data_IF_601799343228
#
_entry.id   IF_601799343228
#
_cell.length_a   1.000
_cell.length_b   1.000
_cell.length_c   1.000
_cell.angle_alpha   90.00
_cell.angle_beta   90.00
_cell.angle_gamma   90.00
#
_symmetry.space_group_name_H-M   'P 1'
#
loop_
_entity.id
_entity.type
_entity.pdbx_description
1 polymer ?
#
# COMPACT_ATOMS: atom_id res chain seq x y z
N UNK A 1 -11.04 -17.28 7.52
CA UNK A 1 -12.91 -17.85 8.27
C UNK A 1 -13.06 -16.68 8.44
N UNK A 2 -12.29 -15.53 9.18
CA UNK A 2 -12.71 -14.19 9.30
C UNK A 2 -11.37 -13.37 8.90
N UNK A 3 -11.86 -12.24 8.10
CA UNK A 3 -10.52 -11.29 7.54
C UNK A 3 -10.63 -10.19 8.44
N UNK A 4 -11.48 -10.49 9.47
CA UNK A 4 -11.42 -9.45 10.62
C UNK A 4 -12.52 -10.05 12.38
N UNK A 5 -12.08 -9.73 13.00
CA UNK A 5 -13.23 -10.01 14.15
C UNK A 5 -14.67 -9.65 14.50
N UNK A 6 -15.77 -10.23 14.65
CA UNK A 6 -17.05 -9.78 14.62
C UNK A 6 -16.75 -8.39 15.48
N UNK A 7 -17.78 -7.41 14.22
CA UNK A 7 -17.55 -6.60 14.80
C UNK A 7 -18.35 -5.78 16.35
N UNK A 8 -19.38 -6.75 16.62
CA UNK A 8 -20.82 -7.17 17.31
C UNK A 8 -20.33 -7.76 18.28
N UNK A 9 -19.07 -8.56 18.07
CA UNK A 9 -17.93 -9.04 19.68
C UNK A 9 -17.01 -8.47 20.22
N UNK A 10 -17.00 -8.54 21.45
CA UNK A 10 -15.55 -8.06 22.04
C UNK A 10 -14.48 -9.09 21.91
N UNK A 11 -13.12 -8.41 22.11
CA UNK A 11 -12.13 -9.29 21.51
C UNK A 11 -11.42 -10.59 22.09
N UNK A 12 -12.23 -10.31 23.83
CA UNK A 12 -12.63 -11.58 24.68
C UNK A 12 -13.58 -12.57 24.18
N UNK A 13 -14.78 -11.82 23.58
CA UNK A 13 -15.79 -13.08 22.91
C UNK A 13 -15.53 -13.87 21.87
N UNK A 14 -14.59 -12.95 21.31
CA UNK A 14 -14.28 -13.75 19.51
C UNK A 14 -13.12 -14.86 20.07
N UNK A 15 -12.12 -13.97 20.74
CA UNK A 15 -10.50 -14.96 20.86
C UNK A 15 -11.44 -16.00 21.87
N UNK A 16 -12.23 -16.61 22.78
CA UNK A 16 -12.81 -17.38 23.51
C UNK A 16 -13.53 -18.00 22.68
N UNK A 17 -14.61 -17.79 21.85
CA UNK A 17 -15.30 -18.36 21.06
C UNK A 17 -15.13 -19.89 20.92
N UNK A 18 -13.98 -20.40 20.39
CA UNK A 18 -13.89 -21.37 19.84
C UNK A 18 -13.75 -22.51 21.23
N UNK A 19 -13.33 -21.84 22.31
CA UNK A 19 -13.07 -22.53 23.96
C UNK A 19 -14.72 -22.47 24.46
N UNK A 20 -15.44 -22.03 24.16
CA UNK A 20 -17.01 -21.93 25.03
C UNK A 20 -17.83 -22.75 24.28
N UNK A 21 -17.59 -23.10 22.12
CA UNK A 21 -17.76 -23.69 21.56
C UNK A 21 -17.62 -25.26 22.06
N UNK A 22 -16.21 -25.60 22.29
CA UNK A 22 -15.63 -26.67 22.29
C UNK A 22 -15.86 -27.03 24.11
N UNK A 23 -16.58 -26.54 25.30
CA UNK A 23 -16.59 -26.31 26.36
C UNK A 23 -15.59 -26.76 27.27
N UNK A 24 -14.10 -25.80 26.94
CA UNK A 24 -13.39 -26.01 27.26
C UNK A 24 -13.09 -24.97 28.89
N UNK A 25 -13.38 -25.73 30.03
CA UNK A 25 -13.25 -25.41 31.61
C UNK A 25 -14.59 -24.34 31.49
N UNK A 26 -14.36 -23.65 32.55
CA UNK A 26 -15.93 -22.46 32.86
C UNK A 26 -15.55 -20.79 32.26
N UNK A 27 -16.28 -20.21 32.81
CA UNK A 27 -15.94 -18.92 32.17
C UNK A 27 -15.01 -17.91 32.54
N UNK A 28 -14.86 -18.07 33.72
CA UNK A 28 -13.27 -17.70 34.68
C UNK A 28 -11.93 -18.52 34.18
N UNK A 29 -12.46 -19.74 33.62
CA UNK A 29 -10.87 -20.17 33.19
C UNK A 29 -10.71 -19.65 31.53
N UNK A 30 -11.95 -19.72 30.77
CA UNK A 30 -11.84 -19.11 29.28
C UNK A 30 -11.22 -17.75 29.75
N UNK A 31 -11.93 -16.96 30.63
CA UNK A 31 -11.33 -15.54 30.07
C UNK A 31 -9.64 -15.49 31.00
N UNK A 32 -9.30 -16.33 31.59
CA UNK A 32 -7.97 -16.08 32.08
C UNK A 32 -7.06 -16.79 30.91
N UNK A 33 -7.63 -17.86 30.39
CA UNK A 33 -7.13 -18.09 29.20
C UNK A 33 -6.45 -17.15 27.82
N UNK A 34 -7.89 -16.54 27.95
CA UNK A 34 -7.99 -15.86 26.44
C UNK A 34 -6.91 -14.56 26.97
N UNK A 35 -7.23 -13.66 28.18
CA UNK A 35 -6.18 -12.96 28.64
C UNK A 35 -4.55 -13.21 28.36
N UNK A 36 -4.21 -14.60 28.86
CA UNK A 36 -2.81 -14.90 28.75
C UNK A 36 -2.32 -14.92 27.15
N UNK A 37 -3.27 -15.09 26.31
CA UNK A 37 -3.16 -15.43 24.79
C UNK A 37 -3.09 -14.06 24.50
N UNK A 38 -4.08 -13.19 24.71
CA UNK A 38 -3.97 -12.24 24.14
C UNK A 38 -2.23 -10.75 24.31
N UNK A 39 -1.82 -11.61 25.66
CA UNK A 39 -0.30 -11.32 26.42
C UNK A 39 0.68 -11.58 25.63
N UNK A 40 0.42 -13.15 25.21
CA UNK A 40 1.30 -13.86 24.35
C UNK A 40 1.54 -13.79 23.10
N UNK A 41 0.51 -12.64 21.96
CA UNK A 41 0.50 -12.70 21.05
C UNK A 41 1.06 -11.10 20.94
N UNK A 42 1.68 -10.34 22.35
CA UNK A 42 1.89 -9.01 22.03
C UNK A 42 0.80 -8.00 22.35
N UNK A 43 -0.53 -8.10 22.91
CA UNK A 43 -1.37 -7.02 22.50
C UNK A 43 -1.43 -6.42 24.42
N UNK A 44 -0.83 -5.33 23.97
CA UNK A 44 -0.54 -4.02 25.45
C UNK A 44 -2.05 -4.09 26.35
N UNK A 45 -2.31 -4.10 27.96
CA UNK A 45 -3.12 -4.27 28.82
C UNK A 45 -4.14 -5.07 28.55
N UNK A 46 -3.83 -6.38 28.16
CA UNK A 46 -4.88 -7.70 28.01
C UNK A 46 -5.98 -7.43 28.63
N UNK A 47 -6.10 -7.14 29.65
CA UNK A 47 -6.92 -7.72 30.38
C UNK A 47 -8.53 -6.18 29.80
N UNK A 48 -7.71 -5.05 29.74
CA UNK A 48 -8.49 -3.86 29.20
C UNK A 48 -9.21 -4.32 27.90
N UNK A 49 -8.18 -4.62 27.05
CA UNK A 49 -8.47 -5.40 25.28
C UNK A 49 -9.35 -6.48 25.62
N UNK A 50 -9.61 -7.06 26.52
CA UNK A 50 -10.59 -8.17 26.20
C UNK A 50 -11.81 -7.68 25.81
N UNK A 51 -12.46 -6.35 26.71
CA UNK A 51 -13.81 -5.92 26.85
C UNK A 51 -13.74 -5.19 25.78
N UNK A 52 -13.02 -4.64 25.18
CA UNK A 52 -12.92 -3.52 23.58
C UNK A 52 -13.86 -4.21 22.75
N UNK A 53 -14.28 -3.47 21.56
CA UNK A 53 -14.36 -4.07 20.30
C UNK A 53 -13.09 -3.75 19.59
N UNK A 54 -13.65 -4.41 18.03
CA UNK A 54 -12.87 -4.52 16.84
C UNK A 54 -12.07 -2.94 16.38
N UNK A 55 -13.29 -2.09 16.46
CA UNK A 55 -13.14 -0.68 15.57
C UNK A 55 -12.43 0.17 16.87
N UNK A 56 -11.84 -0.41 18.13
CA UNK A 56 -10.87 0.51 18.83
C UNK A 56 -9.72 0.18 19.09
N UNK A 57 -9.60 -1.24 18.30
CA UNK A 57 -8.25 -1.16 18.33
C UNK A 57 -7.30 -1.17 16.82
N UNK A 58 -6.00 -1.39 16.56
CA UNK A 58 -5.32 -1.07 15.39
C UNK A 58 -5.54 -2.37 13.96
N UNK A 59 -4.98 -1.71 13.04
CA UNK A 59 -5.08 -2.92 11.99
C UNK A 59 -4.06 -4.11 12.93
N UNK A 60 -2.85 -4.03 13.57
CA UNK A 60 -2.10 -5.18 13.66
C UNK A 60 -2.21 -5.80 15.29
N UNK A 61 -3.05 -4.80 15.66
CA UNK A 61 -4.04 -5.87 16.68
C UNK A 61 -4.56 -6.36 16.80
N UNK A 62 -5.78 -6.11 16.20
CA UNK A 62 -6.73 -7.42 15.19
C UNK A 62 -6.40 -8.57 14.67
N UNK A 63 -4.77 -7.93 13.94
CA UNK A 63 -4.92 -9.35 13.29
C UNK A 63 -3.95 -10.27 14.54
N UNK A 64 -3.45 -9.70 15.57
CA UNK A 64 -2.54 -10.42 16.67
C UNK A 64 -4.04 -11.10 17.79
N UNK A 65 -5.20 -10.57 17.59
CA UNK A 65 -6.15 -11.09 18.09
C UNK A 65 -6.58 -12.03 17.16
N UNK A 66 -6.62 -12.31 16.32
CA UNK A 66 -7.20 -13.60 15.55
C UNK A 66 -5.99 -14.75 15.35
N UNK A 67 -5.23 -14.37 15.25
CA UNK A 67 -4.04 -15.75 15.77
C UNK A 67 -4.23 -16.02 17.11
N UNK A 68 -4.41 -14.53 18.14
CA UNK A 68 -5.21 -15.60 19.71
C UNK A 68 -6.17 -16.52 19.13
N UNK A 69 -6.84 -16.23 19.04
CA UNK A 69 -8.25 -17.02 19.00
C UNK A 69 -7.61 -18.41 17.91
N UNK A 70 -7.05 -18.29 16.85
CA UNK A 70 -6.32 -19.22 16.06
C UNK A 70 -5.56 -20.13 17.02
N UNK A 71 -5.23 -20.24 17.91
CA UNK A 71 -4.28 -21.14 18.28
C UNK A 71 -5.30 -21.19 19.61
N UNK A 72 -6.03 -20.64 20.57
CA UNK A 72 -6.36 -21.14 21.48
C UNK A 72 -7.16 -22.56 22.08
N UNK A 73 -7.48 -23.52 20.60
CA UNK A 73 -7.64 -24.44 21.01
C UNK A 73 -6.29 -25.44 20.41
N UNK A 74 -5.53 -24.73 20.75
CA UNK A 74 -3.79 -25.93 19.89
C UNK A 74 -4.03 -26.75 18.97
N UNK A 75 -4.26 -25.96 18.08
CA UNK A 75 -4.56 -26.99 16.87
C UNK A 75 -3.20 -27.36 16.55
N UNK A 76 -3.46 -28.69 15.93
CA UNK A 76 -1.59 -29.61 15.03
C UNK A 76 -1.67 -28.38 13.93
N UNK A 77 -2.17 -27.85 12.48
CA UNK A 77 -2.55 -26.98 11.99
C UNK A 77 -3.04 -25.83 11.53
N UNK A 78 -2.42 -24.35 11.32
CA UNK A 78 -3.21 -23.13 11.19
C UNK A 78 -2.87 -23.06 9.59
N UNK A 79 -3.81 -22.78 8.85
CA UNK A 79 -4.03 -22.05 8.09
C UNK A 79 -4.29 -20.39 7.78
N UNK A 80 -3.19 -19.83 7.51
CA UNK A 80 -3.27 -18.35 7.50
C UNK A 80 -2.94 -17.80 6.18
N UNK A 81 -4.74 -17.01 5.74
CA UNK A 81 -4.84 -16.45 4.56
C UNK A 81 -4.51 -15.37 4.40
N UNK A 82 -3.63 -14.76 3.44
CA UNK A 82 -3.35 -13.14 3.72
C UNK A 82 -2.91 -12.45 5.03
N UNK A 83 -2.38 -13.64 5.84
CA UNK A 83 -2.50 -12.74 7.69
C UNK A 83 -1.92 -11.17 7.51
N UNK A 84 -0.94 -11.16 6.58
CA UNK A 84 -0.03 -9.60 6.82
C UNK A 84 -1.00 -8.89 5.92
N UNK A 85 -1.60 -8.92 4.49
CA UNK A 85 -2.33 -8.63 3.69
C UNK A 85 -3.06 -6.36 4.58
N UNK A 86 -3.20 -5.90 3.67
CA UNK A 86 -3.13 -4.25 4.15
C UNK A 86 -2.53 -4.01 5.24
N UNK A 87 -1.30 -4.67 6.25
CA UNK A 87 -0.16 -3.64 7.14
C UNK A 87 0.28 -3.62 6.68
N UNK A 88 1.25 -2.30 7.16
CA UNK A 88 2.94 -1.53 7.11
C UNK A 88 3.52 -2.82 7.49
N UNK A 89 4.87 -2.55 7.06
CA UNK A 89 6.02 -3.56 6.61
C UNK A 89 6.67 -4.29 8.16
N UNK A 90 6.84 -3.10 8.82
CA UNK A 90 6.76 -2.92 10.04
C UNK A 90 5.91 -4.20 10.95
N UNK A 91 4.69 -3.63 11.10
CA UNK A 91 3.58 -4.32 11.83
C UNK A 91 3.48 -5.99 10.83
N UNK A 92 3.84 -6.07 10.03
CA UNK A 92 3.75 -6.90 8.47
C UNK A 92 5.17 -8.42 9.38
N UNK A 93 5.80 -7.57 9.94
CA UNK A 93 7.36 -8.16 10.12
C UNK A 93 7.23 -8.87 11.42
N UNK A 94 6.32 -8.36 12.53
CA UNK A 94 6.06 -8.50 13.93
C UNK A 94 5.33 -9.66 13.71
N UNK A 95 3.83 -9.42 13.13
CA UNK A 95 2.88 -10.98 12.59
C UNK A 95 3.88 -11.94 12.19
N UNK A 96 4.74 -11.91 11.34
CA UNK A 96 5.49 -13.41 10.63
C UNK A 96 6.35 -13.53 12.31
N UNK A 97 7.31 -12.68 12.56
CA UNK A 97 7.90 -13.31 13.42
C UNK A 97 7.07 -13.91 14.64
N UNK A 98 5.89 -13.32 15.35
CA UNK A 98 4.89 -14.10 16.28
C UNK A 98 4.37 -15.41 15.86
N UNK A 99 3.96 -15.63 14.47
CA UNK A 99 3.76 -16.97 13.57
C UNK A 99 4.52 -17.63 13.69
N UNK A 100 6.29 -17.32 13.82
CA UNK A 100 7.35 -17.99 13.88
C UNK A 100 7.52 -18.86 15.34
N UNK A 101 7.49 -17.71 16.23
CA UNK A 101 7.18 -18.46 17.49
C UNK A 101 6.69 -19.23 18.07
N UNK A 102 4.97 -19.18 17.41
CA UNK A 102 3.83 -19.78 17.92
C UNK A 102 4.26 -21.39 17.25
N UNK A 103 5.14 -21.37 16.06
CA UNK A 103 5.36 -22.63 15.27
C UNK A 103 6.08 -23.39 16.51
N UNK A 104 7.29 -22.79 16.58
CA UNK A 104 8.55 -23.18 16.99
C UNK A 104 7.94 -23.77 18.66
N UNK A 105 7.20 -22.88 19.51
CA UNK A 105 7.12 -23.18 20.48
C UNK A 105 6.28 -24.48 20.82
N UNK A 106 4.55 -24.75 19.88
CA UNK A 106 3.66 -25.20 20.14
C UNK A 106 3.23 -26.36 18.84
N UNK A 107 4.78 -26.32 18.22
CA UNK A 107 5.36 -27.89 17.19
C UNK A 107 4.20 -27.88 15.96
N UNK A 108 3.34 -27.18 15.89
CA UNK A 108 2.57 -26.74 14.88
C UNK A 108 2.82 -26.58 13.35
N UNK A 109 2.05 -27.04 12.66
CA UNK A 109 2.41 -27.00 10.83
C UNK A 109 1.64 -25.48 10.61
N UNK A 110 1.91 -24.68 9.79
CA UNK A 110 1.46 -23.26 8.77
C UNK A 110 1.34 -23.43 7.64
N UNK A 111 0.35 -23.33 7.41
CA UNK A 111 0.09 -23.22 5.94
C UNK A 111 -0.12 -22.04 5.53
N UNK A 112 0.46 -21.04 4.61
CA UNK A 112 0.73 -20.27 4.71
C UNK A 112 0.18 -19.80 3.29
N UNK A 113 -1.02 -18.89 3.04
CA UNK A 113 -1.31 -18.20 1.26
C UNK A 113 -0.52 -16.93 1.38
N UNK A 114 -0.15 -16.63 0.28
CA UNK A 114 0.52 -15.11 0.13
C UNK A 114 0.63 -15.05 -1.40
N UNK A 115 0.32 -13.81 -1.61
CA UNK A 115 0.67 -13.33 -2.67
C UNK A 115 2.46 -12.66 -3.02
N UNK A 116 2.87 -12.43 -1.93
CA UNK A 116 4.56 -11.48 -1.79
C UNK A 116 5.19 -13.01 -1.67
N UNK A 117 6.06 -13.42 -2.65
CA UNK A 117 6.96 -14.23 -2.50
C UNK A 117 8.05 -13.97 -1.82
N UNK A 118 8.52 -12.65 -1.96
CA UNK A 118 9.48 -12.38 -0.66
C UNK A 118 9.60 -13.11 0.94
N UNK A 119 7.99 -12.67 1.56
CA UNK A 119 7.38 -13.15 2.57
C UNK A 119 7.64 -14.70 2.46
N UNK A 120 7.09 -15.71 1.62
CA UNK A 120 6.96 -16.79 0.89
C UNK A 120 8.64 -17.53 1.10
N UNK A 121 9.33 -16.76 0.96
CA UNK A 121 11.08 -16.85 0.46
C UNK A 121 12.12 -17.02 2.17
N UNK A 122 11.75 -15.81 2.91
CA UNK A 122 11.60 -15.45 4.34
C UNK A 122 11.36 -16.89 5.16
N UNK A 123 10.00 -17.33 4.71
CA UNK A 123 9.48 -17.90 5.81
C UNK A 123 9.00 -19.43 5.85
N UNK A 124 9.07 -19.64 4.17
CA UNK A 124 8.48 -20.90 4.21
C UNK A 124 9.34 -22.12 4.10
N UNK A 125 9.47 -23.22 4.48
CA UNK A 125 9.75 -24.33 4.50
C UNK A 125 9.94 -25.04 2.75
N UNK A 126 8.85 -25.07 2.11
CA UNK A 126 8.23 -25.27 0.88
C UNK A 126 7.39 -24.35 0.58
N UNK A 127 7.59 -24.32 -1.05
CA UNK A 127 6.53 -23.91 -1.84
C UNK A 127 5.54 -24.72 -2.72
N UNK A 128 4.21 -24.03 -2.63
CA UNK A 128 3.63 -24.56 -4.10
C UNK A 128 3.50 -23.37 -4.86
N UNK A 129 3.26 -22.69 -5.75
CA UNK A 129 2.93 -21.80 -6.42
C UNK A 129 1.40 -21.99 -7.75
N UNK A 130 0.92 -21.62 -7.27
CA UNK A 130 -0.63 -21.94 -8.40
C UNK A 130 -0.99 -20.77 -9.15
N UNK A 131 -1.55 -21.07 -10.02
CA UNK A 131 -2.02 -19.98 -11.42
C UNK A 131 -3.29 -20.60 -11.94
N UNK A 132 -4.69 -19.57 -11.53
CA UNK A 132 -6.00 -20.37 -12.50
C UNK A 132 -6.36 -22.08 -11.50
N UNK A 133 -6.35 -22.04 -10.57
CA UNK A 133 -6.46 -22.94 -9.64
C UNK A 133 -5.70 -24.43 -9.85
N UNK A 134 -4.45 -24.10 -10.93
CA UNK A 134 -3.39 -25.27 -11.03
C UNK A 134 -2.17 -24.71 -10.36
N UNK A 135 -1.73 -26.32 -9.69
CA UNK A 135 -0.24 -26.25 -9.37
C UNK A 135 0.80 -25.98 -10.85
N UNK A 136 1.41 -24.95 -10.64
CA UNK A 136 2.45 -25.06 -11.84
C UNK A 136 3.95 -25.36 -10.74
N UNK A 137 4.21 -25.03 -9.84
CA UNK A 137 5.80 -25.35 -9.33
C UNK A 137 5.12 -25.91 -8.10
N UNK A 138 6.52 -27.00 -7.26
CA UNK A 138 6.34 -26.65 -5.72
C UNK A 138 7.48 -27.89 -5.88
N UNK A 139 7.95 -26.78 -4.38
CA UNK A 139 9.44 -27.69 -3.90
C UNK A 139 9.72 -26.73 -2.52
N UNK A 140 11.24 -27.14 -2.45
CA UNK A 140 11.65 -26.29 -1.29
C UNK A 140 11.65 -25.30 -1.60
N UNK A 141 11.50 -24.47 -0.73
CA UNK A 141 11.30 -22.37 -1.45
C UNK A 141 12.72 -22.15 -1.63
N UNK A 142 13.62 -22.63 -1.11
CA UNK A 142 15.06 -21.96 -1.81
C UNK A 142 15.12 -22.45 -3.24
N UNK A 143 14.70 -23.55 -3.64
CA UNK A 143 15.14 -24.36 -4.78
C UNK A 143 13.98 -23.79 -5.84
N UNK A 144 12.97 -23.38 -5.52
CA UNK A 144 11.86 -22.95 -6.07
C UNK A 144 12.41 -21.39 -6.69
N UNK A 145 12.63 -20.76 -5.55
CA UNK A 145 13.03 -19.48 -5.82
C UNK A 145 14.43 -18.87 -6.56
N UNK A 146 15.20 -19.70 -6.33
CA UNK A 146 16.52 -19.53 -6.84
C UNK A 146 16.66 -19.69 -8.21
N UNK A 147 15.91 -21.16 -8.61
CA UNK A 147 15.99 -21.66 -9.55
C UNK A 147 14.42 -22.14 -10.44
N UNK A 148 13.93 -21.51 -10.51
CA UNK A 148 12.22 -22.01 -11.45
C UNK A 148 12.39 -22.67 -12.57
N UNK A 149 11.63 -23.35 -12.23
CA UNK A 149 11.61 -24.47 -13.63
C UNK A 149 10.29 -23.70 -14.34
N UNK A 150 9.02 -23.32 -13.61
CA UNK A 150 7.71 -23.32 -14.70
C UNK A 150 7.91 -21.57 -15.04
N UNK A 151 7.75 -21.22 -16.40
CA UNK A 151 7.52 -20.14 -17.36
C UNK A 151 6.62 -19.22 -15.82
N UNK A 152 5.58 -19.13 -15.31
CA UNK A 152 4.72 -18.75 -14.72
C UNK A 152 5.92 -17.98 -13.32
N UNK A 153 6.31 -18.91 -12.75
CA UNK A 153 7.44 -18.84 -11.31
C UNK A 153 8.17 -17.51 -12.05
N UNK A 154 8.92 -17.91 -13.00
CA UNK A 154 9.71 -17.22 -13.62
C UNK A 154 9.37 -15.56 -13.77
N UNK A 155 8.02 -15.22 -13.71
CA UNK A 155 7.35 -14.50 -14.33
C UNK A 155 7.58 -13.54 -13.13
N UNK A 156 6.94 -14.15 -12.18
CA UNK A 156 6.32 -14.18 -10.55
C UNK A 156 7.88 -13.53 -10.01
N UNK A 157 8.52 -14.04 -10.18
CA UNK A 157 10.36 -13.69 -9.33
C UNK A 157 10.69 -12.59 -10.42
N UNK A 158 10.61 -12.28 -11.52
CA UNK A 158 10.95 -10.70 -12.14
C UNK A 158 9.88 -9.83 -11.96
N UNK A 159 8.37 -9.73 -11.19
CA UNK A 159 7.70 -9.00 -11.35
C UNK A 159 7.78 -8.40 -9.92
N UNK A 160 8.15 -9.22 -8.56
CA UNK A 160 8.35 -9.04 -7.33
C UNK A 160 8.92 -7.92 -6.86
N UNK A 161 8.87 -6.76 -6.83
CA UNK A 161 9.71 -5.60 -6.05
C UNK A 161 10.70 -5.86 -5.19
N UNK A 162 10.12 -6.27 -4.13
CA UNK A 162 11.40 -6.98 -3.24
C UNK A 162 12.25 -8.33 -3.28
N UNK A 163 12.05 -8.55 -4.49
CA UNK A 163 13.34 -9.63 -4.95
C UNK A 163 14.49 -9.12 -6.31
N UNK A 164 13.80 -8.02 -7.20
CA UNK A 164 14.17 -7.36 -8.24
C UNK A 164 15.11 -6.88 -7.59
N UNK A 165 16.39 -6.43 -8.03
CA UNK A 165 17.64 -5.84 -8.04
C UNK A 165 17.79 -4.65 -8.93
N UNK A 166 16.70 -4.75 -10.22
CA UNK A 166 16.47 -3.68 -11.21
C UNK A 166 15.81 -2.58 -10.41
N UNK A 167 15.84 -1.20 -10.73
CA UNK A 167 14.98 -0.18 -10.59
C UNK A 167 14.07 -0.37 -11.89
N UNK A 168 12.28 -0.10 -11.82
CA UNK A 168 11.80 -0.02 -13.43
C UNK A 168 11.81 1.29 -13.75
N UNK A 169 12.43 1.89 -13.10
CA UNK A 169 12.41 3.10 -14.12
C UNK A 169 14.31 3.45 -13.85
N UNK A 170 14.52 4.30 -15.68
CA UNK A 170 15.65 4.57 -15.49
C UNK A 170 15.90 6.21 -15.01
N UNK A 171 16.63 6.59 -13.59
CA UNK A 171 16.70 7.75 -13.37
C UNK A 171 16.19 9.20 -14.46
N UNK A 172 15.62 9.73 -13.92
CA UNK A 172 15.20 11.22 -14.46
C UNK A 172 16.18 11.72 -15.19
N UNK A 173 16.16 11.87 -16.09
CA UNK A 173 17.24 12.98 -16.60
C UNK A 173 17.44 13.84 -15.99
N UNK A 174 18.41 14.48 -15.27
CA UNK A 174 18.18 16.02 -14.43
C UNK A 174 17.69 16.69 -14.91
N UNK A 175 16.31 17.27 -14.43
CA UNK A 175 15.83 18.37 -14.70
C UNK A 175 17.41 19.39 -14.65
N UNK A 176 17.00 20.42 -15.28
CA UNK A 176 19.06 21.28 -15.41
C UNK A 176 18.11 21.78 -14.25
N UNK A 177 19.76 21.32 -13.41
CA UNK A 177 20.55 21.80 -12.22
C UNK A 177 20.13 23.79 -12.30
N UNK A 178 18.75 24.09 -11.84
CA UNK A 178 18.49 25.29 -12.01
C UNK A 178 17.42 25.53 -11.54
N UNK A 179 16.46 24.63 -12.77
CA UNK A 179 15.39 24.64 -12.88
C UNK A 179 13.94 24.82 -11.79
N UNK A 180 13.07 25.73 -11.52
CA UNK A 180 12.25 25.73 -10.85
C UNK A 180 11.42 24.36 -10.31
N UNK A 181 11.44 24.18 -9.19
CA UNK A 181 10.62 22.85 -8.98
C UNK A 181 9.14 23.50 -9.21
N UNK A 182 8.62 21.91 -9.66
CA UNK A 182 7.06 21.69 -10.17
C UNK A 182 6.21 22.71 -8.75
N UNK A 183 6.38 21.43 -7.80
CA UNK A 183 5.94 21.39 -6.20
C UNK A 183 7.16 21.78 -5.05
N UNK A 184 7.18 22.69 -4.19
CA UNK A 184 7.87 22.79 -2.99
C UNK A 184 6.54 22.90 -1.88
N UNK A 185 6.70 21.72 -1.12
CA UNK A 185 5.85 22.43 0.23
C UNK A 185 6.96 22.58 1.76
N UNK A 186 6.63 23.83 2.24
CA UNK A 186 7.28 24.46 3.08
C UNK A 186 6.60 24.20 4.37
N UNK A 187 6.94 23.80 5.40
CA UNK A 187 6.93 23.43 6.76
C UNK A 187 4.90 23.24 6.76
N UNK A 188 4.50 22.32 6.07
CA UNK A 188 3.22 22.38 5.97
C UNK A 188 2.96 21.65 7.38
N UNK A 189 1.95 22.18 8.11
CA UNK A 189 1.14 21.80 9.30
C UNK A 189 -0.75 21.48 9.19
N UNK A 190 -1.31 20.43 9.03
CA UNK A 190 -2.67 19.77 9.42
C UNK A 190 -3.21 19.46 10.72
N UNK A 191 -3.94 19.95 11.08
CA UNK A 191 -4.40 19.81 12.40
C UNK A 191 -5.96 19.29 12.06
N UNK A 192 -6.54 18.51 13.40
CA UNK A 192 -7.93 18.35 13.21
C UNK A 192 -8.36 18.59 14.63
N UNK A 193 -9.10 19.54 15.02
CA UNK A 193 -9.20 20.38 16.24
C UNK A 193 -8.14 19.68 16.85
N UNK A 194 -7.47 19.17 18.24
CA UNK A 194 -7.22 19.23 18.86
C UNK A 194 -5.71 17.84 18.41
N UNK A 195 -5.70 17.18 17.70
CA UNK A 195 -5.24 16.10 16.89
C UNK A 195 -4.09 17.08 15.83
N UNK A 196 -2.95 17.00 16.01
CA UNK A 196 -1.71 17.13 14.83
C UNK A 196 -1.55 16.06 14.02
N UNK A 197 -1.81 16.18 12.63
CA UNK A 197 -1.88 14.72 11.86
C UNK A 197 -0.67 14.97 11.49
N UNK A 198 -0.70 16.29 10.56
CA UNK A 198 0.77 16.63 10.30
C UNK A 198 1.75 17.81 10.25
N UNK A 199 3.25 17.67 10.80
CA UNK A 199 3.93 18.60 11.83
C UNK A 199 5.25 19.06 11.03
N UNK A 200 5.38 20.03 10.18
CA UNK A 200 6.61 20.43 9.51
C UNK A 200 7.06 20.19 8.61
N UNK A 201 6.19 19.00 7.44
CA UNK A 201 6.87 18.45 6.43
C UNK A 201 7.09 19.39 5.61
N UNK A 202 8.55 19.26 4.83
CA UNK A 202 8.90 19.87 3.75
C UNK A 202 9.59 19.42 3.08
N UNK A 203 9.35 19.25 1.34
CA UNK A 203 10.31 19.05 0.46
C UNK A 203 10.09 19.65 -1.24
N UNK A 204 10.59 19.57 -1.82
CA UNK A 204 10.12 19.74 -3.33
C UNK A 204 10.27 18.56 -4.23
N UNK A 205 9.41 18.61 -5.62
CA UNK A 205 9.22 17.97 -6.62
C UNK A 205 9.65 18.66 -7.81
N UNK A 206 10.87 18.31 -9.00
CA UNK A 206 11.80 19.05 -9.92
C UNK A 206 10.11 18.30 -10.93
N UNK A 207 9.93 19.16 -12.18
CA UNK A 207 8.86 18.74 -12.96
C UNK A 207 9.56 17.27 -13.50
N UNK A 208 8.62 16.49 -14.17
CA UNK A 208 8.38 14.88 -14.81
C UNK A 208 9.39 14.18 -13.23
N UNK A 209 9.73 14.45 -12.10
CA UNK A 209 10.33 13.57 -11.32
C UNK A 209 9.14 13.20 -10.53
N UNK A 210 9.68 11.77 -9.60
CA UNK A 210 8.59 11.23 -8.54
C UNK A 210 9.41 11.29 -7.35
N UNK A 211 8.64 12.01 -6.14
CA UNK A 211 8.75 12.32 -4.58
C UNK A 211 7.76 11.02 -4.00
N UNK A 212 8.54 10.61 -3.52
CA UNK A 212 7.76 9.55 -2.51
C UNK A 212 7.35 9.75 -1.04
N UNK A 213 6.24 9.09 -0.81
CA UNK A 213 5.99 9.81 0.49
C UNK A 213 5.73 8.10 1.66
N UNK A 214 6.54 7.86 2.81
CA UNK A 214 6.76 6.73 3.49
C UNK A 214 6.17 6.79 4.51
N UNK A 215 5.84 5.75 5.47
CA UNK A 215 5.71 5.59 6.80
C UNK A 215 4.85 4.54 7.01
N UNK A 216 4.85 3.98 8.06
CA UNK A 216 3.73 3.74 9.09
C UNK A 216 2.56 4.01 8.85
N UNK A 217 1.18 3.18 9.08
CA UNK A 217 -0.18 3.53 8.87
C UNK A 217 -0.46 4.84 10.16
N UNK A 218 -0.86 5.59 9.65
CA UNK A 218 -1.22 7.09 10.45
C UNK A 218 0.04 7.73 10.94
N UNK A 219 1.07 7.72 9.87
CA UNK A 219 2.36 8.32 9.74
C UNK A 219 1.85 10.16 9.20
N UNK A 220 0.61 10.68 8.33
CA UNK A 220 0.19 11.68 7.86
C UNK A 220 0.76 11.70 6.15
N UNK A 221 0.75 10.41 5.73
CA UNK A 221 0.78 10.42 4.21
C UNK A 221 -0.57 11.07 3.65
N UNK A 222 -1.03 10.96 3.88
CA UNK A 222 -2.79 10.49 3.14
C UNK A 222 -3.23 11.94 3.39
N UNK A 223 -3.06 12.94 4.74
CA UNK A 223 -3.14 13.95 4.70
C UNK A 223 -2.40 14.78 3.80
N UNK A 224 -1.13 14.54 4.13
CA UNK A 224 0.27 15.10 3.25
C UNK A 224 -0.06 15.19 1.73
N UNK A 225 -0.99 14.13 1.04
CA UNK A 225 -1.14 13.96 -0.30
C UNK A 225 -2.36 15.16 -0.75
N UNK A 226 -3.63 15.02 0.19
CA UNK A 226 -4.64 15.33 0.48
C UNK A 226 -4.38 16.89 0.86
N UNK A 227 -3.43 17.69 1.31
CA UNK A 227 -3.45 18.72 1.70
C UNK A 227 -2.20 19.20 0.08
N UNK A 228 -1.40 18.62 -0.35
CA UNK A 228 -0.68 18.77 -1.80
C UNK A 228 -1.94 19.43 -2.99
N UNK A 229 -3.10 18.24 -2.41
CA UNK A 229 -4.06 18.28 -3.86
C UNK A 229 -5.48 19.43 -3.43
N UNK A 230 -4.56 19.93 -2.72
CA UNK A 230 -5.37 20.70 -1.65
C UNK A 230 -7.16 20.72 -1.30
N UNK A 231 -7.01 19.28 -1.18
CA UNK A 231 -8.46 18.73 -0.38
C UNK A 231 -8.59 19.16 1.07
N UNK A 232 -7.28 19.53 1.71
CA UNK A 232 -7.68 20.43 3.41
C UNK A 232 -6.91 21.50 2.87
N UNK A 233 -6.84 22.18 3.20
CA UNK A 233 -6.15 23.51 3.23
C UNK A 233 -4.82 23.56 4.29
N UNK A 234 -3.93 23.13 4.45
CA UNK A 234 -3.09 23.41 5.65
C UNK A 234 -3.42 23.94 6.45
N UNK A 235 -2.99 24.06 8.22
CA UNK A 235 -3.33 25.00 9.11
C UNK A 235 -2.28 25.80 9.39
N UNK A 236 -1.06 25.62 8.46
CA UNK A 236 -0.13 26.20 8.84
C UNK A 236 1.11 25.93 7.56
N UNK A 237 2.26 26.55 7.19
CA UNK A 237 3.30 26.21 6.29
C UNK A 237 2.82 26.43 4.55
N UNK A 238 3.06 26.36 4.04
CA UNK A 238 3.25 27.00 2.11
C UNK A 238 3.21 25.69 1.55
N UNK A 239 2.11 25.40 -0.10
CA UNK A 239 2.71 24.57 -0.55
C UNK A 239 2.27 25.21 -2.12
N UNK A 240 3.50 25.45 -2.53
CA UNK A 240 4.02 26.35 -3.83
C UNK A 240 3.67 25.40 -4.96
N UNK A 241 2.93 25.36 -5.89
CA UNK A 241 2.72 25.36 -7.27
C UNK A 241 3.36 25.92 -8.24
N UNK A 242 4.12 25.55 -8.88
CA UNK A 242 4.83 26.57 -9.90
C UNK A 242 5.10 28.44 -9.76
N UNK A 243 5.70 28.25 -8.77
CA UNK A 243 5.93 29.40 -7.74
C UNK A 243 4.85 30.21 -7.22
N UNK A 244 3.49 29.69 -7.16
CA UNK A 244 2.39 30.48 -6.92
C UNK A 244 1.98 29.62 -5.19
N UNK A 245 1.84 30.07 -4.07
CA UNK A 245 1.23 29.79 -3.32
C UNK A 245 0.00 29.09 -3.28
N UNK A 246 -0.67 27.77 -3.00
CA UNK A 246 -1.85 27.26 -2.88
C UNK A 246 -2.87 27.68 -1.85
N UNK A 247 -1.66 27.36 -0.36
CA UNK A 247 -2.52 28.18 0.78
C UNK A 247 -2.72 29.03 0.87
N UNK A 248 -2.81 30.25 0.25
CA UNK A 248 -3.47 32.01 -0.31
C UNK A 248 -4.51 31.99 -1.32
N UNK A 249 -4.64 30.52 -2.07
CA UNK A 249 -5.64 31.19 -3.03
C UNK A 249 -6.90 30.75 -3.11
N UNK A 250 -7.39 32.03 -3.62
CA UNK A 250 -8.76 31.75 -3.57
C UNK A 250 -9.60 30.37 -3.96
N UNK A 251 -10.97 30.09 -3.61
CA UNK A 251 -11.55 28.98 -3.89
C UNK A 251 -11.68 28.98 -5.52
N UNK A 252 -11.75 30.15 -6.51
CA UNK A 252 -11.77 29.95 -7.60
C UNK A 252 -10.77 29.51 -8.54
N UNK A 253 -8.90 30.23 -7.75
CA UNK A 253 -8.34 29.84 -8.69
C UNK A 253 -7.89 27.47 -8.06
N UNK A 254 -8.19 27.73 -7.24
CA UNK A 254 -8.06 26.27 -6.25
C UNK A 254 -8.88 25.72 -7.59
N UNK A 255 -10.23 26.03 -7.99
CA UNK A 255 -10.92 25.17 -8.71
C UNK A 255 -10.55 24.98 -10.72
N UNK A 256 -9.52 26.05 -10.46
CA UNK A 256 -8.56 26.03 -11.61
C UNK A 256 -7.66 25.31 -11.61
N UNK A 257 -6.80 24.95 -10.43
CA UNK A 257 -5.87 24.75 -10.42
C UNK A 257 -6.03 22.63 -10.23
N UNK A 258 -7.11 22.62 -9.98
CA UNK A 258 -7.53 21.12 -10.32
C UNK A 258 -7.92 20.54 -11.37
N UNK A 259 -7.34 21.36 -12.53
CA UNK A 259 -7.20 21.27 -14.15
C UNK A 259 -5.88 20.62 -14.00
N UNK A 260 -4.53 21.20 -13.22
CA UNK A 260 -3.53 20.84 -13.19
C UNK A 260 -2.76 19.72 -11.90
N UNK A 261 -3.41 19.44 -10.80
CA UNK A 261 -2.99 19.13 -10.10
C UNK A 261 -4.18 17.91 -9.62
N UNK A 262 -4.29 16.48 -9.84
CA UNK A 262 -4.73 15.63 -9.49
C UNK A 262 -4.85 14.89 -8.44
N UNK A 263 -5.71 13.42 -8.07
CA UNK A 263 -5.63 13.20 -6.84
C UNK A 263 -5.72 11.18 -7.77
N UNK A 264 -5.39 10.63 -7.40
CA UNK A 264 -5.61 8.57 -7.59
C UNK A 264 -5.83 8.54 -5.82
N UNK A 265 -7.08 8.06 -5.54
CA UNK A 265 -7.45 7.58 -4.12
C UNK A 265 -6.76 5.96 -4.06
N UNK A 266 -6.60 6.24 -3.06
CA UNK A 266 -5.99 4.61 -2.22
C UNK A 266 -7.28 3.26 -3.11
N UNK A 267 -7.97 3.86 -3.02
CA UNK A 267 -9.22 2.56 -2.76
C UNK A 267 -10.10 2.79 -4.30
N UNK A 268 -9.46 1.82 -5.24
CA UNK A 268 -10.43 2.31 -6.84
C UNK A 268 -11.83 2.14 -6.19
N UNK A 269 -12.58 1.00 -5.44
CA UNK A 269 -13.90 0.53 -5.59
C UNK A 269 -14.88 1.70 -5.31
N UNK A 270 -13.64 2.43 -3.89
CA UNK A 270 -14.78 3.58 -3.42
C UNK A 270 -14.97 4.80 -4.61
N UNK A 271 -13.87 4.98 -5.11
CA UNK A 271 -13.59 6.27 -5.92
C UNK A 271 -13.81 6.66 -7.28
N UNK A 272 -14.64 5.48 -7.73
CA UNK A 272 -15.67 4.99 -8.93
C UNK A 272 -17.20 4.94 -8.58
N UNK A 273 -17.89 6.38 -9.32
CA UNK A 273 -19.49 5.84 -8.96
C UNK A 273 -20.15 4.65 -9.66
N UNK A 274 -20.42 3.19 -8.59
CA UNK A 274 -20.82 2.33 -9.33
C UNK A 274 -21.97 2.37 -10.52
N UNK A 275 -22.82 3.80 -10.13
CA UNK A 275 -24.36 3.76 -11.01
C UNK A 275 -23.46 4.44 -12.67
N UNK A 276 -22.27 4.67 -12.73
CA UNK A 276 -21.97 4.80 -14.07
C UNK A 276 -20.78 4.05 -14.88
N UNK A 277 -21.18 4.17 -15.90
CA UNK A 277 -20.18 3.31 -16.86
C UNK A 277 -18.19 3.58 -16.52
N UNK A 278 -17.69 2.97 -16.65
CA UNK A 278 -16.12 3.50 -16.62
C UNK A 278 -15.63 4.52 -17.57
N UNK A 279 -16.15 4.37 -18.81
CA UNK A 279 -15.94 5.62 -20.05
C UNK A 279 -17.17 6.78 -19.79
N UNK A 280 -18.05 6.75 -19.00
CA UNK A 280 -18.84 7.83 -18.37
C UNK A 280 -17.49 8.37 -17.49
N UNK A 281 -17.17 7.66 -16.40
CA UNK A 281 -16.45 8.09 -15.23
C UNK A 281 -14.76 8.96 -15.62
N UNK A 282 -14.46 8.23 -16.73
CA UNK A 282 -13.11 8.82 -17.26
C UNK A 282 -13.36 10.24 -18.03
N UNK A 283 -15.04 10.54 -18.99
CA UNK A 283 -14.94 11.14 -19.76
C UNK A 283 -15.65 12.92 -18.36
N UNK A 284 -15.69 12.38 -17.57
CA UNK A 284 -16.75 13.05 -16.15
C UNK A 284 -15.86 14.28 -16.00
N UNK A 285 -14.20 14.56 -15.86
CA UNK A 285 -13.39 15.37 -15.46
C UNK A 285 -13.61 16.20 -16.94
N UNK A 286 -13.52 15.75 -17.82
CA UNK A 286 -13.40 16.83 -19.12
C UNK A 286 -14.86 17.68 -19.40
N UNK A 287 -15.61 17.07 -19.01
CA UNK A 287 -17.18 17.74 -19.25
C UNK A 287 -17.24 18.83 -18.06
N UNK A 288 -16.99 18.29 -16.56
CA UNK A 288 -16.90 19.48 -15.79
C UNK A 288 -16.45 20.21 -15.62
N UNK A 289 -15.22 20.70 -16.57
CA UNK A 289 -14.51 21.40 -16.60
C UNK A 289 -14.65 22.51 -17.86
N UNK A 290 -15.65 22.28 -18.59
CA UNK A 290 -16.11 22.63 -19.78
C UNK A 290 -15.01 22.61 -20.91
N UNK A 291 -13.96 21.81 -20.67
CA UNK A 291 -13.14 21.62 -22.00
C UNK A 291 -13.79 20.59 -22.85
N UNK A 292 -14.82 20.60 -23.37
CA UNK A 292 -15.56 19.54 -24.23
C UNK A 292 -16.70 19.30 -24.34
N UNK A 293 -17.45 19.48 -25.57
CA UNK A 293 -18.81 18.78 -25.68
C UNK A 293 -18.81 17.01 -25.35
N UNK A 294 -19.86 16.58 -24.36
CA UNK A 294 -20.06 15.41 -24.42
C UNK A 294 -19.53 14.38 -25.58
N UNK A 295 -19.72 14.50 -26.64
CA UNK A 295 -19.20 13.90 -27.93
C UNK A 295 -17.94 13.87 -27.86
N UNK A 296 -16.94 14.79 -27.84
CA UNK A 296 -15.92 14.81 -27.55
C UNK A 296 -15.23 14.11 -26.77
N UNK A 297 -15.74 14.66 -25.14
CA UNK A 297 -15.21 14.03 -23.82
C UNK A 297 -15.62 12.36 -24.06
N UNK A 298 -16.71 12.01 -24.56
CA UNK A 298 -16.74 10.25 -24.83
C UNK A 298 -15.42 9.41 -25.63
N UNK A 299 -15.20 10.99 -26.56
CA UNK A 299 -13.87 9.73 -27.70
C UNK A 299 -12.95 10.37 -26.84
N UNK A 300 -12.31 11.30 -26.06
CA UNK A 300 -11.14 11.19 -25.02
C UNK A 300 -11.42 10.70 -24.16
N UNK A 301 -11.84 9.84 -23.28
CA UNK A 301 -12.04 8.66 -22.78
C UNK A 301 -11.95 7.52 -23.47
N UNK A 302 -12.32 7.56 -24.34
CA UNK A 302 -11.62 6.36 -25.20
C UNK A 302 -10.21 5.94 -25.73
N UNK A 303 -9.88 7.12 -25.80
CA UNK A 303 -7.98 7.52 -25.86
C UNK A 303 -8.03 7.05 -24.94
N UNK A 304 -7.84 7.20 -23.74
CA UNK A 304 -6.99 7.14 -22.58
C UNK A 304 -7.53 6.42 -21.71
N UNK A 305 -8.65 5.29 -22.16
CA UNK A 305 -9.25 4.04 -21.61
C UNK A 305 -7.58 3.15 -22.30
N UNK A 306 -7.77 2.97 -23.97
CA UNK A 306 -6.48 2.78 -24.17
C UNK A 306 -5.14 3.04 -24.10
N UNK A 307 -4.96 4.31 -23.70
CA UNK A 307 -3.59 4.71 -23.00
C UNK A 307 -2.84 4.00 -21.65
N UNK A 308 -3.72 3.55 -20.86
CA UNK A 308 -3.98 2.71 -20.05
C UNK A 308 -3.94 1.32 -20.10
N UNK A 309 -3.96 0.78 -21.53
CA UNK A 309 -4.22 -0.25 -21.77
C UNK A 309 -5.60 -1.41 -21.34
N UNK A 310 -6.48 -0.67 -21.36
CA UNK A 310 -7.90 -1.02 -21.73
C UNK A 310 -8.23 -0.62 -22.92
N UNK A 311 -8.99 -2.64 -23.50
CA UNK A 311 -9.96 -2.08 -24.64
C UNK A 311 -10.76 -0.67 -24.66
N UNK A 312 -11.09 0.12 -25.53
CA UNK A 312 -12.22 1.12 -25.43
C UNK A 312 -13.68 0.30 -26.02
N UNK A 313 -13.88 -0.79 -26.17
CA UNK A 313 -14.87 -1.18 -26.31
C UNK A 313 -15.47 -1.79 -24.92
N UNK A 314 -14.50 -1.07 -23.63
CA UNK A 314 -15.18 -1.44 -22.17
C UNK A 314 -15.97 -0.71 -21.94
N UNK A 315 -16.10 0.90 -22.91
CA UNK A 315 -16.75 1.89 -22.39
C UNK A 315 -18.02 1.84 -21.22
N UNK A 316 -18.45 0.35 -21.91
CA UNK A 316 -20.25 1.25 -21.06
C UNK A 316 -20.34 0.07 -19.90
N UNK A 317 -19.28 -0.88 -19.84
CA UNK A 317 -19.04 -1.56 -18.47
C UNK A 317 -19.05 -0.51 -17.29
N UNK A 318 -19.99 -1.63 -16.23
CA UNK A 318 -19.86 -1.26 -15.17
C UNK A 318 -18.39 -1.00 -14.18
N UNK A 319 -18.02 -0.28 -13.08
CA UNK A 319 -17.18 -0.62 -12.61
C UNK A 319 -16.94 -1.87 -11.84
N UNK A 320 -18.12 -2.69 -11.34
CA UNK A 320 -17.83 -3.93 -10.71
C UNK A 320 -17.82 -4.81 -11.42
N UNK A 321 -17.93 -4.96 -12.62
CA UNK A 321 -17.54 -5.84 -14.00
C UNK A 321 -15.93 -5.91 -14.18
N UNK A 322 -15.04 -5.43 -13.78
CA UNK A 322 -13.72 -4.67 -13.88
C UNK A 322 -12.78 -5.88 -12.75
N UNK A 323 -11.79 -6.03 -13.44
CA UNK A 323 -10.64 -6.55 -11.91
C UNK A 323 -10.18 -5.66 -11.03
N UNK A 324 -9.21 -6.07 -9.94
CA UNK A 324 -9.00 -5.10 -8.85
C UNK A 324 -8.13 -4.09 -10.21
N UNK A 325 -7.20 -4.63 -10.88
CA UNK A 325 -6.05 -4.03 -11.74
C UNK A 325 -7.03 -2.92 -12.70
N UNK A 326 -7.90 -3.81 -13.36
CA UNK A 326 -8.48 -2.98 -14.44
C UNK A 326 -9.30 -1.73 -13.70
N UNK A 327 -9.82 -1.79 -12.62
CA UNK A 327 -10.47 -0.39 -11.89
C UNK A 327 -9.31 0.72 -11.55
N UNK A 328 -8.22 -0.20 -11.38
CA UNK A 328 -6.91 1.38 -10.66
C UNK A 328 -6.52 1.50 -12.34
N UNK A 329 -6.46 0.67 -13.55
CA UNK A 329 -6.54 1.84 -14.77
C UNK A 329 -7.26 2.67 -14.95
N UNK A 330 -8.36 2.65 -14.83
CA UNK A 330 -9.80 3.23 -15.10
C UNK A 330 -9.45 4.55 -13.76
N UNK A 331 -9.10 4.43 -12.65
CA UNK A 331 -8.99 5.20 -12.26
C UNK A 331 -7.53 6.48 -12.42
N UNK A 332 -6.79 5.82 -12.63
CA UNK A 332 -5.57 6.23 -13.26
C UNK A 332 -6.31 7.18 -14.40
N UNK A 333 -6.86 6.67 -15.37
CA UNK A 333 -7.08 7.27 -17.36
C UNK A 333 -8.42 8.38 -16.34
N UNK A 334 -9.34 8.47 -15.63
CA UNK A 334 -9.98 9.41 -14.76
C UNK A 334 -9.19 10.72 -13.94
N UNK A 335 -7.54 10.55 -13.49
CA UNK A 335 -7.15 11.01 -13.03
C UNK A 335 -6.15 12.10 -14.29
N UNK A 336 -5.80 11.72 -15.28
CA UNK A 336 -4.79 12.20 -16.09
C UNK A 336 -6.24 12.26 -17.48
N UNK A 337 -6.93 12.19 -17.80
CA UNK A 337 -7.97 12.73 -19.01
C UNK A 337 -8.08 14.04 -19.05
N UNK A 338 -7.64 14.80 -18.38
CA UNK A 338 -7.76 16.54 -18.27
C UNK A 338 -6.14 16.94 -18.25
N UNK A 339 -4.76 15.95 -18.64
CA UNK A 339 -3.38 16.18 -18.50
C UNK A 339 -2.70 17.07 -17.10
N UNK A 340 -3.24 16.51 -16.49
CA UNK A 340 -2.38 17.32 -15.29
C UNK A 340 -1.03 17.73 -15.32
N UNK A 341 -0.57 18.53 -14.57
CA UNK A 341 0.86 18.56 -14.86
C UNK A 341 1.45 17.48 -13.40
N UNK A 342 0.67 17.53 -12.36
CA UNK A 342 1.37 16.74 -10.83
C UNK A 342 -0.12 15.43 -10.73
N UNK A 343 0.33 14.67 -10.06
CA UNK A 343 -0.35 13.65 -9.88
C UNK A 343 -0.18 13.24 -9.06
N UNK A 344 -0.71 13.31 -7.61
CA UNK A 344 -0.80 12.73 -6.35
C UNK A 344 -1.44 11.32 -6.30
N UNK A 345 -0.48 10.10 -6.33
CA UNK A 345 -1.05 8.82 -6.15
C UNK A 345 -0.57 8.38 -4.91
N UNK A 346 -2.16 7.83 -4.31
CA UNK A 346 -2.46 7.28 -3.07
C UNK A 346 -2.50 6.06 -2.95
N UNK A 347 -1.99 5.64 -2.32
CA UNK A 347 -1.37 4.03 -2.10
C UNK A 347 -1.70 3.09 -3.68
N UNK A 348 -1.87 3.85 -4.66
CA UNK A 348 -2.27 3.30 -6.10
C UNK A 348 -2.19 1.79 -6.36
N UNK A 349 -1.33 1.33 -5.66
CA UNK A 349 -1.22 0.05 -6.23
C UNK A 349 -0.91 -1.31 -4.97
N UNK A 350 -0.96 -0.45 -3.47
CA UNK A 350 -1.21 -1.47 -2.62
C UNK A 350 -2.13 -2.46 -2.27
N UNK A 351 -3.20 -2.52 -3.16
CA UNK A 351 -4.71 -3.70 -3.02
C UNK A 351 -4.19 -4.51 -4.47
N UNK A 352 -2.84 -4.86 -5.13
CA UNK A 352 -2.82 -5.30 -6.15
C UNK A 352 -2.10 -6.33 -5.92
N UNK A 353 -2.24 -7.63 -6.94
CA UNK A 353 -1.17 -8.62 -7.21
C UNK A 353 0.09 -8.22 -7.32
N UNK A 354 0.93 -8.69 -6.92
CA UNK A 354 2.53 -8.58 -7.59
C UNK A 354 2.52 -7.97 -8.96
N UNK A 355 2.24 -9.16 -9.95
CA UNK A 355 2.12 -9.72 -11.29
C UNK A 355 1.21 -8.21 -11.67
N UNK A 356 0.12 -7.66 -11.49
CA UNK A 356 -0.72 -6.90 -11.84
C UNK A 356 0.33 -5.23 -10.73
N UNK A 357 0.17 -5.07 -9.63
CA UNK A 357 1.10 -4.42 -9.40
C UNK A 357 2.74 -3.91 -10.34
N UNK A 358 3.21 -4.60 -10.59
CA UNK A 358 4.37 -4.54 -11.90
C UNK A 358 3.51 -3.49 -13.16
N UNK A 359 2.95 -4.03 -13.58
CA UNK A 359 2.17 -3.29 -14.57
C UNK A 359 1.57 -2.25 -14.63
N UNK A 360 1.60 -1.90 -13.39
CA UNK A 360 0.58 -0.80 -13.24
C UNK A 360 2.26 0.29 -12.70
N UNK A 361 2.93 -0.23 -12.02
CA UNK A 361 4.55 0.82 -11.80
C UNK A 361 4.70 0.75 -13.31
N UNK A 362 4.78 0.09 -14.22
CA UNK A 362 5.28 0.13 -15.47
C UNK A 362 4.35 1.34 -16.58
N UNK A 363 3.18 0.98 -16.13
CA UNK A 363 2.36 2.01 -16.77
C UNK A 363 2.43 3.71 -16.30
N UNK A 364 2.36 3.72 -15.24
CA UNK A 364 2.88 5.01 -14.53
C UNK A 364 4.45 5.52 -15.35
N UNK A 365 5.26 5.01 -15.44
CA UNK A 365 6.70 4.91 -15.61
C UNK A 365 6.38 5.68 -17.63
N UNK A 366 5.61 4.82 -18.28
CA UNK A 366 5.41 4.88 -19.52
C UNK A 366 4.44 6.51 -19.67
N UNK A 367 3.55 6.64 -19.12
CA UNK A 367 2.49 8.00 -18.65
C UNK A 367 3.33 9.09 -18.10
N UNK A 368 4.34 8.89 -17.52
CA UNK A 368 4.92 10.04 -16.81
C UNK A 368 6.08 10.44 -18.22
N UNK A 369 6.82 9.81 -18.89
CA UNK A 369 7.14 10.16 -20.18
C UNK A 369 6.56 10.98 -21.14
N UNK A 370 5.07 9.83 -21.53
CA UNK A 370 4.94 10.13 -22.37
C UNK A 370 4.11 11.33 -22.48
N UNK A 371 3.43 11.92 -21.21
CA UNK A 371 2.69 13.03 -20.92
C UNK A 371 3.52 14.18 -19.92
N UNK A 372 4.60 13.56 -19.83
CA UNK A 372 5.52 14.60 -18.91
C UNK A 372 5.08 15.09 -17.33
N UNK A 373 4.17 14.08 -16.85
CA UNK A 373 3.76 13.83 -15.67
C UNK A 373 4.76 13.97 -14.23
N UNK A 374 4.65 14.37 -13.46
CA UNK A 374 5.09 14.79 -12.34
C UNK A 374 4.35 13.98 -11.53
N UNK A 375 5.41 13.19 -10.48
CA UNK A 375 4.48 12.27 -9.44
C UNK A 375 4.63 12.81 -7.53
N UNK A 376 3.50 13.19 -7.00
CA UNK A 376 3.63 12.61 -5.39
C UNK A 376 2.99 10.97 -5.08
N UNK A 377 4.02 10.04 -5.12
CA UNK A 377 4.09 8.86 -4.97
C UNK A 377 3.47 8.15 -3.11
N UNK A 378 2.47 8.53 -2.83
CA UNK A 378 2.45 7.72 -1.42
C UNK A 378 2.41 6.13 -1.51
N UNK A 379 3.26 5.80 -0.34
CA UNK A 379 3.00 3.85 0.00
C UNK A 379 3.02 3.59 1.51
N UNK A 380 3.04 2.51 1.68
CA UNK A 380 3.98 1.85 2.60
C UNK A 380 5.02 1.09 2.44
N UNK A 381 4.91 0.11 1.17
CA UNK A 381 5.99 -0.30 0.26
C UNK A 381 6.95 0.46 -0.15
N UNK A 382 7.55 0.25 0.23
CA UNK A 382 9.67 0.54 0.74
C UNK A 382 10.03 -0.22 -0.85
N UNK A 383 9.79 -1.28 -1.11
CA UNK A 383 10.69 -2.06 -2.02
C UNK A 383 9.96 -1.81 -3.46
N UNK A 384 8.39 -1.16 -3.52
CA UNK A 384 8.14 -0.31 -4.49
C UNK A 384 8.44 1.60 -4.62
N UNK A 385 8.74 2.04 -3.57
CA UNK A 385 9.19 3.26 -3.66
C UNK A 385 10.71 3.32 -4.34
N UNK A 386 11.37 2.58 -3.61
CA UNK A 386 12.92 1.86 -4.28
C UNK A 386 12.87 1.94 -5.89
N UNK A 387 11.87 1.57 -5.92
CA UNK A 387 11.75 1.25 -8.17
C UNK A 387 11.55 2.37 -8.66
N UNK A 388 10.28 2.93 -8.33
CA UNK A 388 9.34 4.40 -8.92
C UNK A 388 9.96 5.62 -8.42
N UNK A 389 10.55 6.02 -7.57
CA UNK A 389 10.82 6.94 -6.90
C UNK A 389 12.24 7.85 -6.81
N UNK A 390 12.16 9.28 -7.48
CA UNK A 390 13.69 9.44 -7.60
C UNK A 390 14.47 10.15 -5.99
N UNK A 391 13.09 10.66 -5.02
CA UNK A 391 13.80 11.36 -4.11
C UNK A 391 12.39 10.48 -2.84
N UNK A 392 12.68 11.06 -1.49
CA UNK A 392 11.52 10.22 -0.68
C UNK A 392 11.60 11.01 0.44
N UNK A 393 10.26 11.37 1.48
CA UNK A 393 9.95 11.71 2.51
C UNK A 393 10.22 10.54 3.38
N UNK A 394 10.37 10.26 4.88
CA UNK A 394 10.13 9.33 5.54
C UNK A 394 9.22 10.01 6.37
N UNK A 395 8.03 9.40 6.83
CA UNK A 395 7.34 10.28 7.94
C UNK A 395 6.87 9.24 8.78
N UNK A 396 6.83 9.75 10.31
CA UNK A 396 6.67 8.69 11.66
C UNK A 396 5.59 10.03 12.75
N UNK A 397 4.59 9.32 13.06
CA UNK A 397 3.62 10.39 14.07
C UNK A 397 3.42 11.80 13.29
N UNK A 398 3.30 11.92 11.95
CA UNK A 398 2.71 13.03 11.71
C UNK A 398 4.08 13.67 11.06
N UNK A 399 5.55 13.93 11.33
CA UNK A 399 6.76 14.27 11.18
C UNK A 399 7.54 13.82 10.37
N UNK A 400 7.91 14.74 9.52
CA UNK A 400 9.43 14.09 8.74
C UNK A 400 10.61 13.69 9.07
N UNK A 401 11.12 12.41 9.14
CA UNK A 401 12.12 12.62 10.46
C UNK A 401 13.48 11.69 8.97
N UNK A 402 13.07 11.77 7.84
CA UNK A 402 14.24 12.40 6.92
C UNK A 402 14.03 12.32 5.76
N UNK A 403 14.49 12.97 4.33
CA UNK A 403 14.26 13.04 3.52
C UNK A 403 15.15 13.35 2.28
N UNK A 404 15.61 12.89 1.53
CA UNK A 404 16.60 12.41 0.13
C UNK A 404 16.54 12.16 -1.26
N UNK A 405 17.23 11.98 -1.46
CA UNK A 405 17.39 10.94 -2.57
C UNK A 405 17.04 9.14 -2.40
N UNK A 406 16.05 9.13 -3.41
CA UNK A 406 15.89 7.40 -2.59
C UNK A 406 16.74 6.41 -2.38
N UNK A 407 18.01 6.31 -3.15
CA UNK A 407 19.56 5.82 -3.86
C UNK A 407 20.44 5.99 -2.01
N UNK A 408 20.45 7.11 -2.47
CA UNK A 408 21.11 7.67 -0.50
C UNK A 408 20.55 7.20 0.72
N UNK A 409 18.89 7.24 1.12
CA UNK A 409 18.09 7.11 1.58
C UNK A 409 18.39 4.99 2.04
N UNK A 410 18.10 4.30 1.24
CA UNK A 410 18.00 3.02 1.35
C UNK A 410 19.40 2.57 1.50
N UNK A 411 20.93 2.94 0.90
CA UNK A 411 21.76 2.89 1.30
C UNK A 411 22.38 2.85 2.62
N UNK A 412 21.95 4.14 2.96
CA UNK A 412 22.75 4.74 4.01
C UNK A 412 21.65 5.71 5.05
N UNK A 413 20.40 4.94 5.31
CA UNK A 413 19.72 5.76 6.44
C UNK A 413 20.37 6.25 7.65
N UNK A 414 20.06 7.73 7.63
CA UNK A 414 20.11 8.23 9.24
C UNK A 414 19.82 8.28 10.03
N UNK A 415 18.46 7.74 10.56
CA UNK A 415 17.76 7.95 11.36
C UNK A 415 17.62 6.22 11.39
N UNK A 416 17.47 5.86 12.94
CA UNK A 416 16.88 4.65 13.60
C UNK A 416 15.57 4.08 12.80
N UNK A 417 14.83 4.98 12.57
CA UNK A 417 13.38 4.99 12.35
C UNK A 417 13.29 4.40 10.47
N UNK A 418 14.13 4.76 10.15
CA UNK A 418 14.33 4.80 8.43
C UNK A 418 15.10 3.20 8.14
N UNK A 419 15.98 3.22 9.26
CA UNK A 419 16.84 1.84 9.07
C UNK A 419 16.02 0.67 9.81
N UNK A 420 14.81 0.80 10.59
CA UNK A 420 13.89 -0.17 11.01
C UNK A 420 13.14 -0.56 9.82
N UNK A 421 12.30 0.26 9.52
CA UNK A 421 11.67 0.19 7.89
C UNK A 421 12.34 -0.72 6.81
N UNK A 422 13.54 -0.50 6.35
CA UNK A 422 14.29 -0.69 5.46
C UNK A 422 14.26 -2.70 5.82
N UNK A 423 14.86 -2.30 7.03
CA UNK A 423 15.29 -3.98 7.53
C UNK A 423 13.68 -4.48 7.59
N UNK A 424 12.95 -4.51 7.53
CA UNK A 424 11.75 -4.70 7.63
C UNK A 424 10.96 -5.40 6.36
N UNK A 425 11.76 -4.94 5.38
CA UNK A 425 11.27 -5.15 3.60
C UNK A 425 11.27 -6.72 3.29
N UNK A 426 10.60 -7.04 3.15
CA UNK A 426 10.68 -8.74 3.10
C UNK A 426 12.16 -9.15 1.69
N UNK A 427 12.25 -10.27 2.33
CA UNK A 427 13.09 -10.95 0.82
C UNK A 427 14.47 -10.54 1.57
N UNK A 428 14.90 -10.63 2.53
CA UNK A 428 16.35 -10.00 2.78
C UNK A 428 17.20 -11.32 2.88
N UNK A 429 16.90 -12.53 3.69
CA UNK A 429 17.32 -13.98 3.30
C UNK A 429 17.61 -14.32 1.40
N UNK A 430 16.88 -13.76 0.82
CA UNK A 430 17.16 -14.32 -0.77
C UNK A 430 18.06 -13.22 -0.82
N UNK A 431 17.63 -12.03 -0.53
CA UNK A 431 19.24 -11.02 -1.40
C UNK A 431 20.64 -11.06 -0.53
N UNK A 432 20.27 -11.67 0.52
CA UNK A 432 21.95 -12.08 1.04
C UNK A 432 22.51 -13.35 0.59
N UNK A 433 21.85 -14.24 0.27
CA UNK A 433 22.41 -15.72 -0.67
C UNK A 433 22.12 -16.30 0.65
N UNK A 434 21.64 -16.18 1.69
CA UNK A 434 21.19 -17.22 2.86
C UNK A 434 20.28 -17.79 2.93
N UNK A 435 19.95 -18.31 1.53
CA UNK A 435 18.50 -19.22 1.39
C UNK A 435 19.46 -20.47 1.91
N UNK A 436 19.29 -21.06 3.42
CA UNK A 436 20.19 -22.17 3.92
C UNK A 436 19.17 -22.96 3.32
N UNK A 437 19.99 -24.01 2.17
CA UNK A 437 19.70 -25.30 1.98
C UNK A 437 19.82 -26.37 3.11
N UNK A 438 18.26 -26.06 3.73
CA UNK A 438 18.39 -27.28 5.11
C UNK A 438 18.68 -28.33 4.23
N UNK A 439 19.56 -29.01 4.06
CA UNK A 439 20.03 -30.65 3.61
C UNK A 439 19.88 -31.12 5.40
#
# INVERSE_FOLDING_TARGET
>A
WMASPSPTKTIGASVGEGLAIHRVGDAKARREKVVRLLDKVGIDNPDKRYDQYPHELSGGMKQRALIAAAVALEPDLIIADEPTSALDVTVQKVILDLLDEMRAELGIGILFITHDLAVAGDRADRVVVMEDGQVRESGIAAAVLTDPKAPYTKRLLANAPSLSAAPVRRPAVPANAGAPALLEVRDVTQRFGDFTAVDGVSFSVPRGSTHAIVGESGSGKTTTGRSIAMFNRPTAGEVMFKGQDLTQASAKEIRRLRGSIQLVYQNPYSSLNPRMSIGDAVAEPVRNLGRATKRQARQTAREFLELVSLDPSMYDRSPAELSGGQRQRVAIARAIVIEPELVVLDEAVSALDVTVQAQILELLDRLQRDLDLTYVFISHDLAVVNQISDTVSVLSRGRQVEVGKTADIFAHPQTDYTARLINAIPGQRYRAGDLNLGL
#
